data_IF_911764989281
#
_entry.id   IF_911764989281
#
_cell.length_a   1.000
_cell.length_b   1.000
_cell.length_c   1.000
_cell.angle_alpha   90.00
_cell.angle_beta   90.00
_cell.angle_gamma   90.00
#
_symmetry.space_group_name_H-M   'P 1'
#
loop_
_entity.id
_entity.type
_entity.pdbx_description
1 polymer ?
#
# COMPACT_ATOMS: atom_id res chain seq x y z
N UNK A 1 10.50 5.66 -5.36
CA UNK A 1 9.35 5.10 -4.20
C UNK A 1 7.81 4.88 -4.84
N UNK A 2 7.23 4.34 -4.35
CA UNK A 2 5.55 4.30 -4.73
C UNK A 2 4.64 5.23 -4.71
N UNK A 3 5.00 6.28 -3.80
CA UNK A 3 4.54 7.56 -3.67
C UNK A 3 5.20 8.51 -4.84
N UNK A 4 6.32 8.65 -5.18
CA UNK A 4 7.46 9.28 -5.85
C UNK A 4 6.89 9.49 -7.84
N UNK A 5 6.00 8.84 -8.22
CA UNK A 5 5.76 9.18 -9.73
C UNK A 5 4.05 8.49 -9.51
N UNK A 6 3.47 9.27 -10.63
CA UNK A 6 2.51 8.68 -10.61
C UNK A 6 1.95 7.40 -11.89
N UNK A 7 1.57 6.50 -11.51
CA UNK A 7 1.13 5.21 -12.36
C UNK A 7 -0.09 5.52 -12.90
N UNK A 8 0.03 4.97 -14.38
CA UNK A 8 -1.22 5.41 -15.15
C UNK A 8 -3.14 5.03 -14.44
N UNK A 9 -2.89 4.19 -13.12
CA UNK A 9 -3.85 3.50 -12.53
C UNK A 9 -3.86 4.03 -10.81
N UNK A 10 -3.62 5.67 -10.53
CA UNK A 10 -3.20 5.78 -9.30
C UNK A 10 -4.79 6.65 -8.76
N UNK A 11 -4.93 6.55 -7.79
CA UNK A 11 -6.20 7.15 -7.35
C UNK A 11 -5.28 8.88 -6.57
N UNK A 12 -5.85 9.39 -7.81
CA UNK A 12 -5.46 10.67 -6.93
C UNK A 12 -6.43 11.41 -6.17
N UNK A 13 -5.82 12.59 -5.61
CA UNK A 13 -6.87 13.45 -4.89
C UNK A 13 -6.38 15.15 -5.19
N UNK A 14 -6.85 15.97 -5.98
CA UNK A 14 -6.42 17.01 -6.98
C UNK A 14 -4.95 16.72 -7.49
N UNK A 15 -4.76 16.06 -8.41
CA UNK A 15 -3.66 15.66 -8.96
C UNK A 15 -2.38 15.09 -8.09
N UNK A 16 -2.57 14.86 -6.44
CA UNK A 16 -1.57 14.52 -5.87
C UNK A 16 -2.07 13.32 -5.62
N UNK A 17 -0.90 12.59 -5.07
CA UNK A 17 -1.17 10.90 -5.12
C UNK A 17 -1.83 10.59 -3.53
N UNK A 18 -2.93 9.74 -3.24
CA UNK A 18 -3.85 9.12 -2.12
C UNK A 18 -3.24 7.90 -1.69
N UNK A 19 -3.13 6.90 -3.00
CA UNK A 19 -3.10 5.61 -2.55
C UNK A 19 -1.39 5.19 -3.32
N UNK A 20 -1.02 4.18 -2.46
CA UNK A 20 -0.35 3.66 -2.45
C UNK A 20 -0.60 2.13 -2.98
N UNK A 21 -0.24 1.29 -3.89
CA UNK A 21 -0.57 -0.26 -4.31
C UNK A 21 0.56 -0.91 -4.69
N UNK A 22 0.35 -2.17 -4.30
CA UNK A 22 1.55 -3.60 -4.65
C UNK A 22 0.01 -4.43 -5.32
N UNK A 23 0.81 -5.29 -6.32
CA UNK A 23 0.23 -6.38 -6.86
C UNK A 23 0.95 -7.67 -6.78
N UNK A 24 0.90 -8.83 -5.98
CA UNK A 24 1.40 -9.99 -7.12
C UNK A 24 0.52 -10.84 -7.70
N UNK A 25 0.80 -11.64 -8.73
CA UNK A 25 0.62 -12.68 -9.20
C UNK A 25 0.85 -14.18 -9.32
N UNK A 26 0.42 -15.23 -8.93
CA UNK A 26 1.43 -16.04 -8.43
C UNK A 26 0.16 -17.54 -8.77
N UNK A 27 0.62 -18.53 -8.76
CA UNK A 27 -0.12 -20.18 -8.95
C UNK A 27 -1.56 -19.92 -9.33
N UNK A 28 -1.91 -18.87 -10.39
CA UNK A 28 -3.27 -19.05 -10.69
C UNK A 28 -3.92 -17.74 -10.01
N UNK A 29 -3.55 -17.15 -8.80
CA UNK A 29 -3.73 -16.07 -8.04
C UNK A 29 -3.59 -14.49 -7.99
N UNK A 30 -4.35 -13.82 -7.61
CA UNK A 30 -4.07 -12.59 -7.55
C UNK A 30 -4.22 -12.15 -6.01
N UNK A 31 -2.83 -11.34 -5.72
CA UNK A 31 -3.35 -10.05 -4.54
C UNK A 31 -2.96 -8.78 -4.35
N UNK A 32 -3.69 -8.51 -4.75
CA UNK A 32 -3.53 -6.57 -4.62
C UNK A 32 -3.86 -6.56 -2.92
N UNK A 33 -2.98 -5.05 -2.85
CA UNK A 33 -3.01 -4.42 -1.57
C UNK A 33 -2.04 -3.38 -1.72
N UNK A 34 -2.86 -2.65 -0.95
CA UNK A 34 -2.19 -0.79 -0.49
C UNK A 34 -2.21 -0.38 0.93
N UNK A 35 -1.99 1.03 0.39
CA UNK A 35 -2.08 2.18 1.59
C UNK A 35 -3.11 3.45 1.25
N UNK A 36 -4.16 3.62 2.15
CA UNK A 36 -4.73 5.14 2.06
C UNK A 36 -3.86 5.55 2.72
N UNK A 37 -3.59 7.28 2.44
CA UNK A 37 -3.43 7.64 2.94
C UNK A 37 -4.08 8.97 4.04
N UNK A 38 -4.37 8.86 5.37
CA UNK A 38 -5.57 9.47 5.94
C UNK A 38 -5.02 10.85 6.15
N UNK A 39 -3.65 11.08 7.15
CA UNK A 39 -2.78 12.33 7.12
C UNK A 39 -1.78 12.21 6.42
N UNK A 40 -1.43 12.65 5.96
CA UNK A 40 0.27 12.81 5.67
C UNK A 40 1.55 13.30 6.60
N UNK A 41 2.37 11.93 7.14
CA UNK A 41 3.21 12.80 8.16
C UNK A 41 4.65 12.80 6.89
N UNK A 42 4.45 13.36 6.24
CA UNK A 42 6.19 13.26 5.05
C UNK A 42 7.27 13.38 5.97
N UNK A 43 7.91 14.25 6.88
CA UNK A 43 8.86 14.47 7.48
C UNK A 43 9.02 12.98 8.27
N UNK A 44 8.15 12.85 8.83
CA UNK A 44 7.88 11.23 9.26
C UNK A 44 8.91 10.61 8.67
N UNK A 45 7.97 10.24 7.45
CA UNK A 45 8.09 9.28 6.66
C UNK A 45 9.54 9.66 5.93
N UNK A 46 9.87 10.78 5.24
CA UNK A 46 11.60 10.90 4.91
C UNK A 46 12.45 10.31 6.09
N UNK A 47 12.53 10.67 7.37
CA UNK A 47 13.45 10.18 8.09
C UNK A 47 13.28 8.89 8.61
N UNK A 48 12.11 7.82 8.25
CA UNK A 48 12.58 6.21 8.18
C UNK A 48 13.27 5.74 6.34
N UNK A 49 13.47 7.18 6.01
CA UNK A 49 13.86 6.89 4.37
C UNK A 49 15.25 6.58 4.27
N UNK A 50 15.79 5.65 3.90
CA UNK A 50 17.26 5.82 2.99
C UNK A 50 17.35 6.90 1.79
N UNK A 51 17.28 7.99 1.57
CA UNK A 51 17.61 9.03 0.51
C UNK A 51 18.69 9.22 0.00
N UNK A 52 19.28 9.44 -1.25
CA UNK A 52 20.53 9.97 -1.92
C UNK A 52 20.44 12.02 -1.66
N UNK A 53 19.29 12.66 -1.98
CA UNK A 53 18.58 13.54 -1.80
C UNK A 53 18.53 14.23 -0.08
N UNK A 54 19.11 15.23 -0.24
CA UNK A 54 18.33 16.18 0.88
C UNK A 54 17.42 16.33 1.79
N UNK A 55 17.16 16.20 3.33
CA UNK A 55 16.08 15.36 3.63
C UNK A 55 15.01 16.47 3.31
N UNK A 56 15.36 17.95 3.73
CA UNK A 56 14.77 18.92 3.79
C UNK A 56 13.82 18.90 2.25
N UNK A 57 14.65 18.84 1.24
CA UNK A 57 14.13 19.22 -0.36
C UNK A 57 12.90 17.91 -0.55
N UNK A 58 13.73 16.48 -0.05
CA UNK A 58 12.52 15.69 -0.26
C UNK A 58 11.05 15.52 0.56
N UNK A 59 11.18 16.48 1.57
CA UNK A 59 10.16 16.69 1.98
C UNK A 59 9.41 17.33 1.76
N UNK A 60 9.51 18.52 0.93
CA UNK A 60 9.00 19.49 0.77
C UNK A 60 8.25 19.19 -0.70
N UNK A 61 9.00 18.74 -2.00
CA UNK A 61 8.99 17.01 -3.03
C UNK A 61 7.23 16.52 -2.41
N UNK A 62 7.45 15.82 -1.69
CA UNK A 62 6.62 15.08 -1.20
C UNK A 62 5.02 15.78 -0.57
N UNK A 63 5.44 16.44 -0.03
CA UNK A 63 4.36 17.24 0.70
C UNK A 63 3.61 17.72 -0.57
N UNK A 64 4.30 18.85 -1.77
CA UNK A 64 3.61 19.14 -2.96
C UNK A 64 3.05 17.79 -4.03
N UNK A 65 3.20 16.30 -3.43
CA UNK A 65 3.24 15.30 -4.33
C UNK A 65 1.75 14.38 -3.56
N UNK A 66 1.86 14.18 -2.35
CA UNK A 66 0.91 13.30 -1.91
C UNK A 66 0.00 14.19 -1.28
N UNK A 67 -1.45 13.38 -1.22
CA UNK A 67 -2.35 14.35 -0.62
C UNK A 67 -2.82 13.21 0.56
N UNK A 68 -3.95 13.77 1.69
CA UNK A 68 -4.39 13.01 2.44
C UNK A 68 -6.17 13.16 2.66
N UNK A 69 -6.69 12.05 3.13
CA UNK A 69 -7.60 11.97 2.69
C UNK A 69 -8.44 12.75 4.02
N UNK A 70 -7.67 13.38 5.09
CA UNK A 70 -8.02 14.32 5.92
C UNK A 70 -8.43 15.53 5.33
N UNK A 71 -7.94 15.95 4.06
CA UNK A 71 -8.36 17.20 3.25
C UNK A 71 -9.45 17.31 2.82
N UNK A 72 -10.44 16.20 2.65
CA UNK A 72 -11.58 15.94 2.31
C UNK A 72 -12.30 16.17 3.95
N UNK A 73 -12.72 15.76 4.58
CA UNK A 73 -12.88 15.40 5.53
C UNK A 73 -12.15 14.66 6.61
N UNK A 74 -12.92 14.36 7.88
CA UNK A 74 -12.50 13.00 8.97
C UNK A 74 -13.28 11.89 8.73
N UNK A 75 -13.00 10.54 8.75
CA UNK A 75 -13.25 9.73 7.93
C UNK A 75 -13.34 8.48 8.90
N UNK A 76 -13.88 7.67 9.89
CA UNK A 76 -13.71 6.22 10.26
C UNK A 76 -13.21 5.66 9.20
N UNK A 77 -12.40 4.84 9.74
CA UNK A 77 -11.60 3.48 8.94
C UNK A 77 -12.75 2.27 8.74
N UNK A 78 -14.01 2.11 9.64
CA UNK A 78 -14.90 0.96 9.16
C UNK A 78 -15.90 1.75 8.29
N UNK A 79 -15.90 3.31 8.11
CA UNK A 79 -16.69 3.80 7.42
C UNK A 79 -15.90 3.98 5.42
N UNK A 80 -14.41 3.92 5.69
CA UNK A 80 -13.97 3.77 4.01
C UNK A 80 -13.72 2.52 4.03
N UNK A 81 -13.40 1.42 4.70
CA UNK A 81 -13.95 -0.12 4.42
C UNK A 81 -14.91 -0.37 4.12
N UNK A 82 -16.40 0.18 3.99
CA UNK A 82 -17.54 -0.29 3.58
C UNK A 82 -17.97 0.03 2.50
N UNK A 83 -16.88 1.62 2.45
CA UNK A 83 -17.20 2.09 1.01
C UNK A 83 -16.42 1.53 -0.49
N UNK A 84 -15.05 0.80 0.23
CA UNK A 84 -14.48 0.34 -0.51
C UNK A 84 -14.95 -1.22 -0.85
N UNK A 85 -15.69 -1.83 0.05
CA UNK A 85 -16.62 -2.97 -0.32
C UNK A 85 -17.90 -2.64 -1.46
N UNK A 86 -18.78 -2.11 -0.90
CA UNK A 86 -19.42 -1.68 -1.57
C UNK A 86 -19.05 -1.37 -3.58
N UNK A 87 -17.71 -0.59 -3.30
CA UNK A 87 -17.00 -0.11 -4.61
C UNK A 87 -17.20 -2.09 -5.38
N UNK A 88 -16.43 -2.49 -4.68
CA UNK A 88 -15.83 -3.68 -5.44
C UNK A 88 -16.49 -4.45 -5.44
N UNK A 89 -17.68 -4.70 -4.80
CA UNK A 89 -18.74 -5.46 -4.97
C UNK A 89 -19.61 -5.20 -6.13
N UNK A 90 -20.45 -3.77 -6.42
CA UNK A 90 -20.65 -3.32 -7.47
C UNK A 90 -19.86 -3.29 -9.03
N UNK A 91 -18.32 -3.19 -8.78
CA UNK A 91 -17.41 -3.14 -10.23
C UNK A 91 -17.01 -4.96 -10.67
N UNK A 92 -17.53 -5.83 -9.62
CA UNK A 92 -17.19 -7.36 -9.99
C UNK A 92 -18.50 -7.72 -9.68
N UNK A 93 -19.57 -7.28 -9.32
CA UNK A 93 -20.79 -8.06 -9.65
C UNK A 93 -21.07 -9.67 -8.81
N UNK A 94 -20.26 -8.82 -7.87
CA UNK A 94 -20.09 -10.10 -6.59
C UNK A 94 -21.03 -9.55 -5.11
N UNK A 95 -20.87 -10.64 -4.32
CA UNK A 95 -21.47 -10.51 -3.12
C UNK A 95 -20.19 -10.83 -2.00
N UNK A 96 -20.11 -9.77 -1.04
CA UNK A 96 -19.42 -9.43 -0.26
C UNK A 96 -19.65 -10.21 1.43
N UNK A 97 -18.99 -11.36 1.56
CA UNK A 97 -19.69 -11.45 3.13
C UNK A 97 -18.36 -11.58 4.23
N UNK A 98 -18.78 -11.29 5.24
CA UNK A 98 -18.17 -11.04 6.21
C UNK A 98 -17.41 -12.65 6.46
N UNK A 99 -16.14 -13.01 6.38
CA UNK A 99 -15.96 -13.98 7.27
C UNK A 99 -14.22 -13.89 8.29
N UNK A 100 -14.42 -15.00 9.27
CA UNK A 100 -13.25 -14.93 9.76
C UNK A 100 -11.95 -15.59 8.96
N UNK A 101 -10.76 -15.72 8.82
CA UNK A 101 -9.81 -16.41 8.62
C UNK A 101 -10.28 -18.15 8.98
N UNK A 102 -10.29 -18.92 8.19
CA UNK A 102 -10.22 -20.33 8.71
C UNK A 102 -8.93 -21.18 9.62
N UNK A 103 -9.18 -22.10 10.12
CA UNK A 103 -7.96 -22.56 11.24
C UNK A 103 -6.47 -22.55 10.42
N UNK A 104 -6.94 -23.65 9.20
CA UNK A 104 -5.54 -23.66 8.10
C UNK A 104 -5.12 -22.66 7.94
N UNK A 105 -5.91 -21.00 7.51
CA UNK A 105 -5.29 -19.93 7.00
C UNK A 105 -4.42 -19.20 8.25
N UNK A 106 -5.27 -19.52 9.35
CA UNK A 106 -4.49 -19.12 10.39
C UNK A 106 -3.20 -19.30 11.08
N UNK A 107 -3.04 -21.12 10.74
CA UNK A 107 -2.21 -22.04 11.04
C UNK A 107 -0.92 -21.45 10.02
N UNK A 108 -1.09 -21.24 9.02
CA UNK A 108 -0.27 -20.76 8.06
C UNK A 108 0.06 -19.13 7.85
N UNK A 109 -0.57 -18.77 8.28
CA UNK A 109 -0.19 -17.54 8.76
C UNK A 109 1.11 -17.06 9.84
N UNK A 110 0.54 -18.05 10.80
CA UNK A 110 1.50 -18.51 12.38
C UNK A 110 3.09 -18.61 11.85
N UNK A 111 2.97 -19.61 11.21
CA UNK A 111 3.87 -20.26 10.46
C UNK A 111 4.70 -19.39 9.72
N UNK A 112 4.21 -18.53 8.81
CA UNK A 112 4.80 -17.82 8.21
C UNK A 112 5.75 -16.43 8.81
N UNK A 113 4.90 -16.12 9.86
CA UNK A 113 5.35 -15.59 10.80
C UNK A 113 6.68 -15.85 11.27
N UNK A 114 6.84 -17.29 11.84
CA UNK A 114 7.92 -17.51 13.00
C UNK A 114 8.71 -17.84 11.76
N UNK A 115 8.33 -18.83 10.50
CA UNK A 115 9.66 -19.12 10.10
C UNK A 115 9.97 -17.65 9.10
N UNK A 116 9.57 -17.01 8.59
CA UNK A 116 9.68 -16.02 7.67
C UNK A 116 10.19 -14.14 8.37
N UNK A 117 8.59 -13.71 8.47
CA UNK A 117 8.71 -12.44 8.67
C UNK A 117 9.03 -11.80 10.29
N UNK A 118 9.28 -12.37 10.97
CA UNK A 118 9.88 -12.66 12.10
C UNK A 118 11.52 -12.63 12.21
N UNK A 119 11.49 -13.06 11.25
CA UNK A 119 13.24 -13.63 10.77
C UNK A 119 13.86 -12.14 10.51
N UNK A 120 15.36 -11.73 11.64
CA UNK A 120 16.09 -10.93 10.89
C UNK A 120 16.96 -11.09 9.19
N UNK A 121 17.26 -11.84 9.20
CA UNK A 121 17.35 -12.72 7.50
C UNK A 121 16.72 -12.39 6.67
N UNK A 122 15.19 -12.23 7.02
CA UNK A 122 14.17 -11.54 6.04
C UNK A 122 13.84 -10.56 6.20
N UNK A 123 13.84 -9.66 7.14
CA UNK A 123 13.53 -8.20 7.34
C UNK A 123 14.56 -7.38 7.11
N UNK A 124 15.65 -7.81 7.57
CA UNK A 124 17.26 -7.00 6.90
C UNK A 124 17.74 -7.65 5.86
N UNK A 125 17.31 -8.36 5.13
CA UNK A 125 17.92 -9.12 3.57
C UNK A 125 18.41 -7.62 2.37
N UNK A 126 19.44 -7.76 2.45
CA UNK A 126 20.11 -6.57 1.00
C UNK A 126 19.23 -6.80 -0.12
N UNK A 127 17.89 -5.65 -0.15
CA UNK A 127 17.40 -5.63 -1.21
C UNK A 127 18.35 -5.77 -2.40
N UNK A 128 18.21 -6.72 -3.12
CA UNK A 128 19.19 -6.93 -4.70
C UNK A 128 18.20 -5.90 -5.53
N UNK A 129 19.36 -4.72 -5.73
CA UNK A 129 18.38 -3.83 -6.41
C UNK A 129 17.95 -4.16 -7.55
N UNK A 130 16.67 -4.53 -7.98
CA UNK A 130 16.11 -4.93 -8.67
C UNK A 130 15.68 -4.32 -10.07
N UNK A 131 16.20 -4.38 -11.08
CA UNK A 131 15.78 -3.82 -12.48
C UNK A 131 14.15 -3.31 -12.32
N UNK A 132 13.38 -2.78 -12.59
CA UNK A 132 12.30 -2.34 -12.36
C UNK A 132 11.81 -3.24 -13.81
N UNK A 133 11.28 -4.50 -13.57
CA UNK A 133 10.20 -5.19 -14.43
C UNK A 133 9.59 -4.81 -14.70
N UNK A 134 8.99 -3.45 -15.43
CA UNK A 134 7.90 -2.96 -16.07
C UNK A 134 7.97 -3.89 -17.49
N UNK A 135 6.99 -5.27 -16.99
CA UNK A 135 6.68 -5.98 -18.02
C UNK A 135 5.04 -5.83 -18.58
N UNK A 136 5.06 -4.65 -19.29
CA UNK A 136 3.99 -4.84 -20.20
C UNK A 136 3.69 -5.62 -21.07
N UNK A 137 2.37 -6.08 -20.75
CA UNK A 137 1.80 -6.92 -21.84
C UNK A 137 0.75 -6.00 -22.30
#
# INVERSE_FOLDING_TARGET
MCFDRPSAHEILLRGRKLVGSAQVRRAGALLQHGSILTEPQMATMVACLQLEDDPIAATRRLEAGVAGLAEVGSFEPASIARALAQAFAGEFGVTLSHACLTDAESGAARQLAQSKYRAFAWTQRPLAIGQKTTRTR
#
